data_IF_397897902633
#
_entry.id   IF_397897902633
#
_cell.length_a   1.000
_cell.length_b   1.000
_cell.length_c   1.000
_cell.angle_alpha   90.00
_cell.angle_beta   90.00
_cell.angle_gamma   90.00
#
_symmetry.space_group_name_H-M   'P 1'
#
loop_
_entity.id
_entity.type
_entity.pdbx_description
1 polymer ?
#
# COMPACT_ATOMS: atom_id res chain seq x y z
N UNK A 1 35.37 -16.09 61.81
CA UNK A 1 35.88 -15.17 60.97
C UNK A 1 35.74 -15.67 59.58
N UNK A 2 34.31 -15.48 58.65
CA UNK A 2 34.56 -15.14 57.61
C UNK A 2 35.27 -15.49 56.33
N UNK A 3 34.60 -16.44 55.31
CA UNK A 3 33.29 -15.99 54.31
C UNK A 3 33.20 -17.18 53.23
N UNK A 4 31.95 -17.63 53.13
CA UNK A 4 31.37 -18.00 52.30
C UNK A 4 31.96 -18.82 50.95
N UNK A 5 30.62 -20.30 50.69
CA UNK A 5 29.67 -19.94 50.33
C UNK A 5 29.30 -20.54 48.74
N UNK A 6 29.11 -21.10 47.94
CA UNK A 6 28.38 -20.85 46.93
C UNK A 6 29.21 -21.18 45.22
N UNK A 7 29.32 -21.92 44.71
CA UNK A 7 28.63 -22.39 43.90
C UNK A 7 27.82 -21.83 43.08
N UNK A 8 27.94 -22.09 41.15
CA UNK A 8 27.26 -22.41 40.26
C UNK A 8 26.48 -20.55 39.73
N UNK A 9 27.05 -20.92 38.48
CA UNK A 9 25.92 -20.48 37.06
C UNK A 9 26.70 -20.58 36.11
N UNK A 10 26.21 -21.16 34.74
CA UNK A 10 26.48 -21.60 34.02
C UNK A 10 26.03 -20.32 32.94
N UNK A 11 26.73 -19.77 32.35
CA UNK A 11 26.35 -18.65 31.23
C UNK A 11 25.81 -19.78 30.22
N UNK A 12 24.51 -19.56 29.95
CA UNK A 12 23.51 -20.02 29.33
C UNK A 12 23.57 -19.03 28.41
N UNK A 13 23.93 -18.74 26.96
CA UNK A 13 23.90 -17.48 26.10
C UNK A 13 22.70 -17.80 25.51
N UNK A 14 21.28 -16.90 25.39
CA UNK A 14 20.55 -16.60 25.13
C UNK A 14 20.64 -16.81 23.27
N UNK A 15 20.10 -17.73 22.57
CA UNK A 15 19.85 -17.42 21.02
C UNK A 15 18.23 -17.50 20.89
N UNK A 16 17.24 -16.51 21.40
CA UNK A 16 15.57 -16.17 21.01
C UNK A 16 16.08 -15.76 19.42
N UNK A 17 16.53 -16.24 18.55
CA UNK A 17 16.15 -16.05 17.02
C UNK A 17 14.67 -15.73 16.57
N UNK A 18 14.46 -14.69 16.62
CA UNK A 18 13.02 -14.22 16.17
C UNK A 18 13.26 -13.85 15.01
N UNK A 19 12.19 -14.37 13.78
CA UNK A 19 12.34 -14.45 12.98
C UNK A 19 11.45 -12.46 12.48
N UNK A 20 12.54 -11.76 12.20
CA UNK A 20 11.89 -10.41 12.05
C UNK A 20 11.47 -10.34 10.53
N UNK A 21 9.87 -11.07 10.46
CA UNK A 21 9.44 -10.86 9.52
C UNK A 21 9.08 -9.31 9.00
N UNK A 22 9.93 -8.85 7.68
CA UNK A 22 10.36 -7.40 7.39
C UNK A 22 8.23 -7.17 7.26
N UNK A 23 8.23 -6.39 8.79
CA UNK A 23 6.70 -5.14 8.67
C UNK A 23 6.52 -4.35 7.08
N UNK A 24 5.78 -5.02 6.28
CA UNK A 24 5.22 -3.73 5.72
C UNK A 24 5.22 -2.45 6.00
N UNK A 25 5.68 -1.29 6.11
CA UNK A 25 5.27 0.22 6.83
C UNK A 25 4.03 0.40 7.11
N UNK A 26 3.34 0.33 8.21
CA UNK A 26 1.90 0.13 8.61
C UNK A 26 1.37 1.59 8.69
N UNK A 27 0.48 1.94 7.37
CA UNK A 27 -0.01 3.30 7.67
C UNK A 27 -1.30 3.19 8.30
N UNK A 28 -1.20 4.28 9.02
CA UNK A 28 -2.56 5.27 9.56
C UNK A 28 -3.27 5.90 7.96
N UNK A 29 -4.16 6.07 8.29
CA UNK A 29 -5.74 7.07 7.33
C UNK A 29 -4.28 8.13 7.11
N UNK A 30 -4.50 9.08 8.01
CA UNK A 30 -3.12 10.24 7.72
C UNK A 30 -1.77 9.87 7.10
N UNK A 31 -0.69 8.70 7.65
CA UNK A 31 0.33 8.70 6.86
C UNK A 31 0.17 7.92 5.28
N UNK A 32 -1.37 7.17 5.29
CA UNK A 32 -1.98 6.61 4.11
C UNK A 32 -2.44 8.38 3.11
N UNK A 33 -3.19 8.86 3.59
CA UNK A 33 -3.24 10.18 2.70
C UNK A 33 -1.90 11.28 2.70
N UNK A 34 -1.20 11.22 3.30
CA UNK A 34 0.13 11.54 3.01
C UNK A 34 0.62 10.61 2.13
N UNK A 35 1.01 9.87 2.17
CA UNK A 35 1.70 8.54 1.12
C UNK A 35 0.84 9.16 -0.30
N UNK A 36 -0.63 9.10 -0.19
CA UNK A 36 -1.02 9.52 -1.45
C UNK A 36 -1.05 10.64 -2.32
N UNK A 37 -0.88 11.61 -1.80
CA UNK A 37 -0.25 13.14 -2.02
C UNK A 37 0.95 12.99 -2.59
N UNK A 38 2.43 12.59 -2.08
CA UNK A 38 3.61 12.52 -2.36
C UNK A 38 3.22 11.66 -3.39
N UNK A 39 2.53 10.55 -3.76
CA UNK A 39 2.79 9.95 -4.65
C UNK A 39 2.33 10.95 -6.27
N UNK A 40 1.30 11.31 -5.88
CA UNK A 40 0.33 12.47 -7.04
C UNK A 40 0.98 13.86 -7.03
N UNK A 41 2.13 14.21 -6.47
CA UNK A 41 3.04 15.58 -6.37
C UNK A 41 4.17 15.25 -7.26
N UNK A 42 4.68 13.84 -7.32
CA UNK A 42 5.32 13.49 -8.37
C UNK A 42 4.87 13.10 -9.82
N UNK A 43 5.78 14.42 -10.54
CA UNK A 43 5.59 14.55 -12.21
C UNK A 43 6.26 13.41 -12.78
N UNK A 44 7.20 12.35 -12.24
CA UNK A 44 8.32 11.39 -12.97
C UNK A 44 7.03 10.44 -13.47
N UNK A 45 7.28 9.55 -14.50
CA UNK A 45 6.71 8.08 -14.66
C UNK A 45 6.33 7.52 -13.56
N UNK A 46 5.08 7.25 -13.33
CA UNK A 46 4.98 6.74 -11.95
C UNK A 46 5.27 4.66 -12.33
N UNK A 47 5.78 4.16 -11.63
CA UNK A 47 5.81 2.93 -11.31
C UNK A 47 5.11 1.89 -10.11
N UNK A 48 4.27 0.92 -10.76
CA UNK A 48 3.44 -0.07 -10.04
C UNK A 48 4.41 -0.28 -8.68
N UNK A 49 3.84 0.24 -7.18
CA UNK A 49 4.57 -0.56 -5.77
C UNK A 49 3.67 -0.28 -4.96
N UNK A 50 4.14 -1.31 -4.00
CA UNK A 50 3.68 -1.12 -2.74
C UNK A 50 3.81 -0.29 -2.03
N UNK A 51 2.81 0.54 -1.38
CA UNK A 51 2.56 2.01 -0.66
C UNK A 51 3.05 1.37 1.23
N UNK A 52 2.68 0.63 1.71
CA UNK A 52 2.47 -0.10 3.02
C UNK A 52 1.24 -0.91 3.11
N UNK A 53 1.00 -1.22 4.59
CA UNK A 53 0.31 -1.52 4.86
C UNK A 53 -0.99 -0.65 5.77
N UNK A 54 -1.93 -0.83 4.78
CA UNK A 54 -2.98 0.34 5.80
C UNK A 54 -4.54 -1.08 6.08
N UNK A 55 -4.31 -1.07 7.46
CA UNK A 55 -5.15 -2.03 8.21
C UNK A 55 -4.82 -3.30 8.23
N UNK A 56 -3.44 -3.61 8.21
CA UNK A 56 -3.11 -5.13 8.14
C UNK A 56 -3.12 -5.61 6.46
N UNK A 57 -3.72 -4.75 5.37
CA UNK A 57 -4.12 -4.94 4.05
C UNK A 57 -2.75 -3.78 3.27
N UNK A 58 -2.30 -4.92 2.34
CA UNK A 58 -1.17 -4.01 1.01
C UNK A 58 -2.33 -3.23 0.57
N UNK A 59 -1.69 -1.98 0.46
CA UNK A 59 -2.03 -0.97 -0.47
C UNK A 59 -1.05 -0.48 -1.27
N UNK A 60 -1.41 -0.76 -2.70
CA UNK A 60 -0.65 -0.66 -3.74
C UNK A 60 -0.66 0.74 -4.60
N UNK A 61 -0.21 0.99 -5.57
CA UNK A 61 0.02 2.50 -7.05
C UNK A 61 0.13 1.21 -8.05
N UNK A 62 -1.19 1.53 -8.58
CA UNK A 62 -1.03 0.40 -10.43
C UNK A 62 -1.10 1.62 -10.82
N UNK A 63 -0.52 1.32 -12.36
CA UNK A 63 -0.09 2.31 -13.53
C UNK A 63 -0.63 1.45 -14.51
N UNK A 64 -1.39 1.87 -14.88
CA UNK A 64 -2.29 1.32 -16.17
C UNK A 64 -1.90 2.43 -17.44
N UNK A 65 -1.19 1.78 -18.90
CA UNK A 65 -1.38 2.74 -20.17
C UNK A 65 -1.89 1.96 -21.20
N UNK A 66 -2.41 2.66 -21.74
CA UNK A 66 -2.78 2.22 -23.17
C UNK A 66 -1.61 1.86 -24.44
N UNK A 67 -2.07 2.59 -25.91
CA UNK A 67 -1.78 2.71 -26.94
C UNK A 67 -0.04 3.14 -26.78
N UNK A 68 -0.62 4.69 -25.89
CA UNK A 68 -0.44 5.58 -26.52
C UNK A 68 0.34 6.38 -25.21
N UNK A 69 1.40 5.91 -24.61
CA UNK A 69 2.04 6.06 -23.88
C UNK A 69 2.97 7.60 -23.74
N UNK A 70 3.66 8.50 -23.16
CA UNK A 70 2.83 8.37 -21.64
C UNK A 70 1.50 9.15 -21.56
N UNK A 71 0.68 9.77 -22.73
CA UNK A 71 -0.56 10.71 -22.70
C UNK A 71 -1.95 9.64 -22.02
N UNK A 72 -1.88 8.41 -22.71
CA UNK A 72 -2.63 8.03 -21.90
C UNK A 72 -2.26 6.68 -20.88
N UNK A 73 -1.80 7.41 -19.18
CA UNK A 73 -1.65 7.08 -18.45
C UNK A 73 -2.50 7.36 -17.41
N UNK A 74 -3.15 6.20 -16.45
CA UNK A 74 -3.91 6.28 -15.77
C UNK A 74 -2.91 5.99 -14.31
N UNK A 75 -3.06 6.30 -13.09
CA UNK A 75 -2.14 5.85 -11.99
C UNK A 75 -3.81 5.46 -10.75
N UNK A 76 -3.40 4.90 -10.35
CA UNK A 76 -4.90 4.49 -9.06
C UNK A 76 -4.20 3.92 -8.04
N UNK A 77 -4.78 3.94 -6.30
CA UNK A 77 -4.02 3.42 -5.25
C UNK A 77 -5.52 2.79 -5.11
N UNK A 78 -5.36 1.38 -4.69
CA UNK A 78 -6.48 0.33 -3.89
C UNK A 78 -5.30 -0.64 -2.96
N UNK A 79 -5.98 -1.27 -2.45
CA UNK A 79 -5.74 -2.61 -1.95
C UNK A 79 -5.32 -3.85 -3.06
N UNK A 80 -4.36 -4.74 -2.85
CA UNK A 80 -4.48 -5.60 -3.33
C UNK A 80 -5.44 -6.46 -2.93
N UNK A 81 -5.92 -7.41 -4.63
CA UNK A 81 -6.83 -8.87 -4.22
C UNK A 81 -7.78 -8.69 -3.50
N UNK A 82 -8.56 -7.72 -3.09
CA UNK A 82 -9.43 -7.70 -2.42
C UNK A 82 -11.22 -7.70 -3.33
N UNK A 83 -11.71 -8.67 -2.77
CA UNK A 83 -13.14 -9.04 -3.59
C UNK A 83 -14.01 -7.59 -3.25
N UNK A 84 -15.05 -8.00 -4.33
CA UNK A 84 -16.07 -6.59 -3.80
C UNK A 84 -16.82 -6.98 -2.43
N UNK A 85 -17.03 -8.27 -1.78
CA UNK A 85 -17.55 -8.46 -0.64
C UNK A 85 -16.59 -8.16 0.30
N UNK A 86 -14.88 -8.38 0.07
CA UNK A 86 -14.30 -8.20 1.19
C UNK A 86 -13.76 -6.60 1.55
N UNK A 87 -14.36 -5.97 0.38
CA UNK A 87 -13.88 -4.33 0.37
C UNK A 87 -14.83 -3.73 1.49
N UNK A 88 -16.16 -3.82 1.68
CA UNK A 88 -17.26 -3.71 2.29
C UNK A 88 -16.78 -3.79 3.87
N UNK A 89 -15.86 -5.10 3.89
CA UNK A 89 -15.30 -5.28 5.32
C UNK A 89 -14.06 -4.87 5.95
N UNK A 90 -13.68 -3.95 4.90
CA UNK A 90 -12.45 -3.60 5.32
C UNK A 90 -12.14 -1.83 5.36
N UNK A 91 -13.52 -1.30 4.91
CA UNK A 91 -14.27 0.17 5.32
C UNK A 91 -12.99 0.39 3.97
N UNK A 92 -13.14 -0.66 2.85
CA UNK A 92 -12.90 0.11 1.66
C UNK A 92 -14.11 0.51 0.85
N UNK A 93 -14.07 1.22 -0.39
CA UNK A 93 -14.90 1.58 -0.75
C UNK A 93 -14.68 0.70 -2.64
N UNK A 94 -15.71 0.39 -2.91
CA UNK A 94 -15.50 0.00 -4.66
C UNK A 94 -15.72 1.17 -5.21
N UNK A 95 -14.89 1.10 -5.90
CA UNK A 95 -15.02 2.40 -7.17
C UNK A 95 -14.54 1.84 -8.40
N UNK A 96 -15.40 2.47 -9.55
CA UNK A 96 -15.10 1.93 -11.17
C UNK A 96 -14.18 2.81 -11.35
N UNK A 97 -13.44 2.93 -12.18
CA UNK A 97 -11.73 2.99 -12.82
C UNK A 97 -11.90 3.36 -14.27
N UNK A 98 -11.82 3.90 -14.79
CA UNK A 98 -11.71 3.95 -16.78
C UNK A 98 -9.95 4.10 -16.41
N UNK A 99 -9.80 2.60 -16.99
CA UNK A 99 -8.77 2.02 -17.07
C UNK A 99 -8.34 1.84 -18.77
N UNK A 100 -7.29 2.12 -18.96
CA UNK A 100 -7.36 2.23 -20.73
C UNK A 100 -6.90 1.28 -21.16
N UNK A 101 -6.97 0.69 -22.35
CA UNK A 101 -6.54 -0.73 -23.20
C UNK A 101 -6.72 -0.65 -24.12
N UNK A 102 -5.20 -0.61 -24.54
CA UNK A 102 -4.99 -0.17 -25.88
C UNK A 102 -5.61 0.84 -26.46
N UNK A 103 -6.41 1.07 -27.60
CA UNK A 103 -6.80 2.41 -28.24
C UNK A 103 -7.95 2.99 -27.14
N UNK A 104 -8.41 1.89 -26.42
CA UNK A 104 -10.06 1.94 -26.19
C UNK A 104 -9.61 2.16 -24.43
N UNK A 105 -10.94 2.23 -23.82
CA UNK A 105 -10.95 2.11 -22.02
C UNK A 105 -12.05 1.66 -21.49
N UNK A 106 -11.94 0.96 -20.64
CA UNK A 106 -12.64 -0.17 -19.96
C UNK A 106 -12.75 -0.02 -18.89
N UNK A 107 -14.04 0.35 -17.59
CA UNK A 107 -14.96 0.10 -16.88
C UNK A 107 -14.06 -1.19 -15.89
N UNK A 108 -13.44 -0.86 -15.30
CA UNK A 108 -12.63 -1.95 -14.21
C UNK A 108 -13.01 -1.21 -12.38
N UNK A 109 -13.13 -2.61 -11.61
CA UNK A 109 -13.82 -1.62 -10.06
C UNK A 109 -12.19 -2.35 -9.24
N UNK A 110 -12.14 -1.58 -8.08
CA UNK A 110 -11.00 -1.41 -7.21
C UNK A 110 -11.50 -1.45 -5.69
N UNK A 111 -11.07 -2.10 -5.12
CA UNK A 111 -10.80 -1.83 -3.69
C UNK A 111 -10.39 -0.89 -3.29
N UNK A 112 -10.52 0.73 -2.51
CA UNK A 112 -9.97 1.66 -2.39
C UNK A 112 -10.35 1.86 -1.13
N UNK A 113 -8.95 2.42 -0.42
CA UNK A 113 -9.48 2.77 0.84
C UNK A 113 -10.19 3.69 0.97
N UNK A 114 -11.47 3.67 2.21
CA UNK A 114 -12.16 5.32 2.12
C UNK A 114 -11.96 6.20 2.53
N UNK A 115 -10.74 6.51 3.01
CA UNK A 115 -10.28 7.51 3.68
C UNK A 115 -9.60 8.16 2.20
N UNK A 116 -8.85 7.62 1.07
CA UNK A 116 -8.41 8.14 -0.05
C UNK A 116 -9.80 8.59 -0.97
N UNK A 117 -10.92 7.82 -0.97
CA UNK A 117 -12.24 7.97 -1.59
C UNK A 117 -12.70 9.59 -1.36
N UNK A 118 -12.84 9.66 0.02
CA UNK A 118 -13.37 10.97 0.53
C UNK A 118 -12.38 12.17 0.27
N UNK A 119 -11.41 11.89 -0.03
CA UNK A 119 -10.51 13.34 -0.44
C UNK A 119 -10.57 13.03 -1.77
N UNK A 120 -10.82 12.12 -2.89
CA UNK A 120 -10.51 11.84 -4.07
C UNK A 120 -8.91 11.68 -4.01
N UNK A 121 -8.19 11.25 -3.40
CA UNK A 121 -6.71 10.53 -3.68
C UNK A 121 -6.15 9.20 -3.99
N UNK A 122 -7.44 8.45 -4.80
CA UNK A 122 -7.20 7.28 -5.25
C UNK A 122 -6.40 7.59 -7.09
N UNK A 123 -7.01 8.36 -7.76
CA UNK A 123 -6.37 8.06 -9.24
C UNK A 123 -6.28 9.72 -9.53
N UNK A 124 -5.22 9.20 -10.06
CA UNK A 124 -4.66 10.81 -11.04
C UNK A 124 -3.98 10.41 -12.65
N UNK A 125 -4.01 11.50 -13.14
CA UNK A 125 -3.58 11.26 -15.04
C UNK A 125 -2.36 12.10 -15.43
N UNK A 126 -1.42 11.67 -14.84
CA UNK A 126 -0.11 12.47 -14.13
C UNK A 126 0.60 13.32 -15.90
N UNK A 127 0.15 12.53 -16.73
CA UNK A 127 0.48 12.96 -17.85
C UNK A 127 -0.40 13.99 -18.90
N UNK A 128 -2.09 14.24 -18.57
CA UNK A 128 -3.35 14.88 -19.20
C UNK A 128 -3.35 16.25 -18.45
N UNK A 129 -2.74 17.41 -19.69
CA UNK A 129 -3.07 18.51 -19.15
C UNK A 129 -4.39 18.88 -19.69
#
# INVERSE_FOLDING_TARGET
>A
MRLVFNACLATAWVVLGGFAFAAGDQLDDNALVSRAQSVQAVKDPPVDRVLGLHRGLPVVVDVRCGDVCPQNTVRFIHYIGQTEAACAQTRGDIVSVDVPKGITSGQEKFCVPHILVRQKLYIDRPFQR
#
